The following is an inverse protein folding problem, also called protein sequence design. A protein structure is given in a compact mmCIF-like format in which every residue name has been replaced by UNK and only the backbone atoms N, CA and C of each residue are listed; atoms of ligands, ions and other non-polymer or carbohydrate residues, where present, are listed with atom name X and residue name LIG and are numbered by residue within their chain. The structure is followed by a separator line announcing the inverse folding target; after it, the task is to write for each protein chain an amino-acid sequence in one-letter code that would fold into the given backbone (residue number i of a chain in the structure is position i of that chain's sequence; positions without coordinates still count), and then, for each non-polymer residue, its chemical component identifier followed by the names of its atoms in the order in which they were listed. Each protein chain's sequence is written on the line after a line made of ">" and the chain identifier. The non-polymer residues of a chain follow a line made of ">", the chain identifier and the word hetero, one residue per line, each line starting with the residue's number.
data_IF_362766630109
#
_entry.id   IF_362766630109
#
_cell.length_a   1.000
_cell.length_b   1.000
_cell.length_c   1.000
_cell.angle_alpha   90.00
_cell.angle_beta   90.00
_cell.angle_gamma   90.00
#
_symmetry.space_group_name_H-M   'P 1'
#
loop_
_entity.id
_entity.type
_entity.pdbx_description
1 polymer ?
#
# COMPACT_ATOMS: atom_id res chain seq x y z
N UNK A 1 22.62 3.61 15.31
CA UNK A 1 24.30 4.44 15.03
C UNK A 1 25.09 3.20 13.95
N UNK A 2 25.11 1.86 14.57
CA UNK A 2 26.13 0.47 13.90
C UNK A 2 25.73 0.33 12.78
N UNK A 3 24.29 -0.05 12.83
CA UNK A 3 23.59 -0.64 11.52
C UNK A 3 23.46 0.40 10.32
N UNK A 4 23.75 1.43 10.61
CA UNK A 4 23.44 2.07 9.52
C UNK A 4 25.57 2.32 9.24
N UNK A 5 25.94 2.14 9.10
CA UNK A 5 27.33 1.79 9.13
C UNK A 5 27.99 0.83 8.63
N UNK A 6 27.04 -0.22 9.10
CA UNK A 6 27.03 -2.00 8.58
C UNK A 6 26.89 -1.70 7.26
N UNK A 7 25.43 -1.26 6.96
CA UNK A 7 24.37 -0.69 5.63
C UNK A 7 25.78 -0.28 4.46
N UNK A 8 26.15 0.86 5.05
CA UNK A 8 26.69 1.89 4.07
C UNK A 8 28.40 0.87 3.75
N UNK A 9 28.98 -0.42 4.92
CA UNK A 9 29.92 -0.94 4.11
C UNK A 9 29.64 -2.01 2.97
N UNK A 10 28.67 -2.69 3.94
CA UNK A 10 28.00 -3.60 2.55
C UNK A 10 27.91 -3.44 1.08
N UNK A 11 26.87 -2.04 0.87
CA UNK A 11 26.75 -0.87 -0.30
C UNK A 11 27.87 -0.68 -0.91
N UNK A 12 29.19 -0.37 0.42
CA UNK A 12 30.38 -0.49 -0.75
C UNK A 12 30.84 -1.46 -1.55
N UNK A 13 30.66 -2.43 -0.49
CA UNK A 13 31.34 -3.87 -1.26
C UNK A 13 30.73 -4.33 -2.54
N UNK A 14 29.04 -4.39 -2.64
CA UNK A 14 28.65 -4.30 -3.30
C UNK A 14 28.42 -3.66 -4.51
N UNK A 15 29.35 -2.93 -4.51
CA UNK A 15 29.49 -1.58 -5.90
C UNK A 15 31.28 -1.58 -6.11
N UNK A 16 31.92 -2.51 -5.12
CA UNK A 16 33.34 -2.78 -5.77
C UNK A 16 33.07 -4.25 -6.66
N UNK A 17 32.24 -4.83 -6.19
CA UNK A 17 32.59 -6.12 -6.76
C UNK A 17 31.67 -6.32 -8.08
N UNK A 18 30.04 -5.57 -8.07
CA UNK A 18 29.45 -5.87 -9.26
C UNK A 18 29.70 -4.07 -9.58
N UNK A 19 30.21 -4.04 -10.40
CA UNK A 19 30.58 -2.99 -10.98
C UNK A 19 29.10 -2.93 -12.11
N UNK A 20 28.87 -1.55 -13.46
CA UNK A 20 28.16 -0.92 -13.79
C UNK A 20 28.42 -1.92 -15.30
N UNK A 21 29.31 -2.41 -15.23
CA UNK A 21 29.73 -3.37 -17.09
C UNK A 21 29.94 -4.58 -16.07
N UNK A 22 29.65 -5.35 -15.12
CA UNK A 22 29.85 -6.77 -14.63
C UNK A 22 28.94 -7.23 -15.78
N UNK A 23 29.53 -8.59 -16.18
CA UNK A 23 28.97 -9.56 -17.17
C UNK A 23 27.72 -10.19 -16.51
N UNK A 24 26.87 -9.78 -15.65
CA UNK A 24 26.21 -11.35 -14.91
C UNK A 24 25.22 -9.85 -13.83
N UNK A 25 25.61 -9.35 -13.09
CA UNK A 25 24.72 -8.57 -12.04
C UNK A 25 25.78 -7.20 -11.77
N UNK A 26 25.03 -6.46 -12.15
CA UNK A 26 25.23 -4.58 -12.04
C UNK A 26 24.69 -4.01 -11.01
N UNK A 27 25.25 -3.16 -10.13
CA UNK A 27 24.78 -2.79 -9.36
C UNK A 27 24.48 -1.03 -10.41
N UNK A 28 23.17 -0.47 -10.71
CA UNK A 28 22.90 0.79 -11.56
C UNK A 28 22.85 1.93 -10.77
N UNK A 29 22.69 1.39 -9.42
CA UNK A 29 22.73 2.49 -8.51
C UNK A 29 22.27 2.17 -6.71
N UNK A 30 23.22 2.76 -6.34
CA UNK A 30 22.76 2.36 -4.55
C UNK A 30 23.02 3.61 -3.75
N UNK A 31 21.93 3.48 -2.60
CA UNK A 31 21.79 4.29 -1.56
C UNK A 31 21.32 3.79 -0.43
N UNK A 32 21.63 4.01 0.93
CA UNK A 32 20.96 3.89 2.41
C UNK A 32 19.56 3.35 2.41
N UNK A 33 18.58 4.10 1.61
CA UNK A 33 16.89 3.86 1.22
C UNK A 33 16.87 2.71 -0.28
N UNK A 34 17.71 2.93 -0.92
CA UNK A 34 17.59 2.13 -2.47
C UNK A 34 18.67 1.29 -2.60
N UNK A 35 18.71 0.37 -3.31
CA UNK A 35 19.21 -0.41 -4.24
C UNK A 35 18.77 -0.58 -5.51
N UNK A 36 19.37 -0.32 -6.35
CA UNK A 36 19.05 -1.05 -8.22
C UNK A 36 20.16 -1.43 -8.41
N UNK A 37 19.64 -2.75 -9.11
CA UNK A 37 20.46 -3.91 -9.84
C UNK A 37 19.77 -4.34 -10.60
N UNK A 38 20.68 -4.67 -12.01
CA UNK A 38 20.47 -5.58 -13.05
C UNK A 38 21.16 -6.78 -13.38
N UNK A 39 20.63 -7.70 -13.46
CA UNK A 39 20.58 -9.45 -14.26
C UNK A 39 20.52 -9.36 -15.27
N UNK A 40 21.49 -10.11 -15.84
CA UNK A 40 21.58 -10.39 -17.18
C UNK A 40 21.64 -11.56 -17.73
N UNK A 41 20.26 -12.27 -17.91
CA UNK A 41 19.87 -13.72 -18.15
C UNK A 41 20.27 -14.46 -19.10
N UNK A 42 19.75 -15.54 -19.91
CA UNK A 42 19.98 -16.05 -21.32
C UNK A 42 19.64 -15.22 -22.02
N UNK A 43 20.91 -15.26 -23.25
CA UNK A 43 20.50 -14.66 -24.39
C UNK A 43 20.82 -12.68 -24.53
N UNK A 44 21.31 -12.46 -23.22
CA UNK A 44 21.46 -10.70 -23.19
C UNK A 44 20.31 -10.18 -22.65
N UNK A 45 19.25 -10.92 -22.04
CA UNK A 45 17.95 -9.97 -21.94
C UNK A 45 18.31 -9.51 -20.04
N UNK A 46 17.84 -8.18 -19.76
CA UNK A 46 18.55 -7.64 -18.96
C UNK A 46 17.26 -7.28 -17.99
N UNK A 47 17.17 -7.95 -16.82
CA UNK A 47 15.85 -7.55 -15.97
C UNK A 47 16.69 -6.86 -15.17
N UNK A 48 15.91 -5.29 -14.28
CA UNK A 48 15.77 -4.48 -13.40
C UNK A 48 15.53 -5.20 -11.86
N UNK A 49 16.07 -5.12 -11.47
CA UNK A 49 15.17 -5.11 -9.81
C UNK A 49 15.53 -4.46 -8.95
N UNK A 50 14.99 -3.97 -7.98
CA UNK A 50 14.81 -2.93 -7.11
C UNK A 50 15.01 -3.86 -5.33
N UNK A 51 15.68 -2.69 -4.62
CA UNK A 51 15.35 -2.98 -3.03
C UNK A 51 15.14 -1.67 -2.40
N UNK A 52 14.22 -1.54 -1.66
CA UNK A 52 14.05 -0.43 -0.51
C UNK A 52 14.17 -0.86 0.96
N UNK A 53 14.86 -0.14 1.68
CA UNK A 53 15.84 -0.57 2.56
C UNK A 53 15.26 0.45 3.79
N UNK A 54 14.67 -0.53 4.80
CA UNK A 54 13.77 0.48 5.77
C UNK A 54 14.69 0.38 6.96
N UNK A 55 14.10 1.48 7.66
CA UNK A 55 14.97 2.53 8.99
C UNK A 55 15.18 0.84 10.13
N UNK A 56 14.13 -0.21 9.79
CA UNK A 56 13.94 -1.08 10.47
C UNK A 56 15.11 -2.26 10.12
N UNK A 57 16.20 -2.09 9.14
CA UNK A 57 17.18 -2.57 9.00
C UNK A 57 18.57 -2.92 9.95
N UNK A 58 19.13 -4.06 10.06
CA UNK A 58 18.71 -4.96 9.54
C UNK A 58 17.80 -6.26 10.32
N UNK A 59 16.93 -5.63 10.95
CA UNK A 59 15.77 -6.95 11.98
C UNK A 59 14.45 -7.06 11.22
N UNK A 60 14.53 -6.03 10.18
CA UNK A 60 13.30 -6.81 9.01
C UNK A 60 14.57 -6.73 7.56
N UNK A 61 14.27 -7.93 6.67
CA UNK A 61 14.87 -7.71 5.34
C UNK A 61 14.54 -6.57 4.30
N UNK A 62 14.80 -6.05 4.00
CA UNK A 62 14.92 -5.53 2.23
C UNK A 62 13.40 -5.65 1.70
N UNK A 63 13.40 -4.97 1.50
CA UNK A 63 11.75 -5.05 0.42
C UNK A 63 11.89 -5.14 -1.40
N UNK A 64 12.53 -6.36 -1.75
CA UNK A 64 12.64 -6.79 -3.28
C UNK A 64 12.11 -6.72 -4.37
N UNK A 65 11.60 -5.90 -5.37
CA UNK A 65 10.72 -6.46 -6.33
C UNK A 65 11.38 -6.07 -7.80
N UNK A 66 11.05 -6.60 -9.07
CA UNK A 66 11.37 -6.53 -10.19
C UNK A 66 10.65 -5.97 -11.39
N UNK A 67 11.49 -5.29 -12.12
CA UNK A 67 10.68 -4.92 -13.45
C UNK A 67 10.10 -5.47 -14.75
N UNK A 68 9.72 -6.49 -14.15
CA UNK A 68 9.80 -8.14 -15.18
C UNK A 68 8.37 -8.59 -14.53
N UNK A 69 7.71 -8.74 -16.05
CA UNK A 69 6.56 -10.09 -15.77
C UNK A 69 6.72 -11.45 -15.74
N UNK A 70 8.51 -11.42 -16.18
CA UNK A 70 8.24 -13.35 -15.84
C UNK A 70 8.89 -13.92 -14.84
N UNK A 71 7.62 -15.07 -14.57
CA UNK A 71 7.75 -15.73 -13.18
C UNK A 71 9.34 -15.81 -12.62
N UNK A 72 9.99 -16.65 -13.15
CA UNK A 72 11.55 -16.69 -12.83
C UNK A 72 12.15 -15.60 -11.91
N UNK A 73 11.80 -14.63 -12.27
CA UNK A 73 12.30 -13.38 -11.76
C UNK A 73 11.24 -13.21 -10.32
N UNK A 74 9.99 -13.08 -10.54
CA UNK A 74 9.31 -13.14 -9.25
C UNK A 74 9.67 -13.95 -8.62
N UNK A 75 9.76 -15.62 -8.58
CA UNK A 75 10.33 -16.34 -7.89
C UNK A 75 11.49 -16.15 -7.10
N UNK A 76 12.33 -15.67 -7.88
CA UNK A 76 14.02 -15.16 -7.22
C UNK A 76 13.48 -14.29 -5.96
N UNK A 77 12.47 -12.92 -6.64
CA UNK A 77 12.25 -12.05 -5.52
C UNK A 77 11.72 -12.62 -4.64
N UNK A 78 10.71 -13.01 -4.30
CA UNK A 78 10.02 -13.69 -3.51
C UNK A 78 10.30 -14.57 -2.24
N UNK A 79 11.75 -14.98 -2.66
CA UNK A 79 12.86 -15.96 -1.51
C UNK A 79 13.55 -15.35 -0.33
N UNK A 80 13.87 -13.59 -0.74
CA UNK A 80 14.08 -12.92 -0.22
C UNK A 80 13.65 -11.85 0.82
N UNK A 81 12.05 -12.16 0.49
CA UNK A 81 11.14 -11.69 1.43
C UNK A 81 10.92 -12.57 2.86
N UNK A 82 11.42 -13.84 2.85
CA UNK A 82 11.25 -15.05 3.45
C UNK A 82 12.62 -14.88 4.52
N UNK A 83 13.45 -14.16 4.49
CA UNK A 83 14.80 -14.38 5.24
C UNK A 83 14.68 -13.94 6.55
N UNK A 84 15.52 -14.61 6.97
CA UNK A 84 15.53 -13.86 8.55
C UNK A 84 17.45 -14.09 8.87
N UNK A 85 17.54 -13.30 10.42
CA UNK A 85 18.78 -13.03 11.07
C UNK A 85 20.04 -12.26 9.73
N UNK A 86 21.16 -13.22 9.87
CA UNK A 86 22.33 -12.64 8.89
C UNK A 86 21.73 -12.73 7.15
N UNK A 87 21.01 -13.39 6.55
CA UNK A 87 20.25 -13.41 5.51
C UNK A 87 19.44 -12.16 5.19
N UNK A 88 18.81 -11.14 5.92
CA UNK A 88 18.44 -9.81 6.08
C UNK A 88 19.44 -9.05 5.77
N UNK A 89 20.68 -9.17 5.52
CA UNK A 89 22.01 -8.39 5.18
C UNK A 89 21.61 -7.93 3.53
N UNK A 90 21.61 -6.77 3.12
CA UNK A 90 21.77 -6.51 1.36
C UNK A 90 22.80 -7.45 1.03
N UNK A 91 23.84 -7.84 1.68
CA UNK A 91 24.79 -8.36 1.05
C UNK A 91 24.56 -9.66 1.15
N UNK A 92 24.00 -10.70 1.75
CA UNK A 92 23.35 -11.96 1.52
C UNK A 92 22.32 -11.82 0.94
N UNK A 93 21.24 -11.39 1.15
CA UNK A 93 20.22 -11.25 0.07
C UNK A 93 20.86 -11.05 -1.41
N UNK A 94 21.19 -10.71 -1.92
CA UNK A 94 22.47 -10.35 -3.07
C UNK A 94 22.72 -11.86 -3.75
N UNK A 95 23.41 -12.38 -2.42
CA UNK A 95 24.12 -13.63 -3.03
C UNK A 95 23.02 -14.37 -3.28
N UNK A 96 21.95 -14.71 -2.60
CA UNK A 96 20.49 -15.54 -2.39
C UNK A 96 19.78 -14.91 -3.66
N UNK A 97 19.96 -13.41 -4.05
CA UNK A 97 19.30 -13.21 -5.37
C UNK A 97 19.86 -14.22 -6.28
N UNK A 98 21.34 -13.78 -6.71
CA UNK A 98 22.14 -14.34 -7.67
C UNK A 98 22.02 -15.59 -7.90
N UNK A 99 22.33 -16.38 -6.78
CA UNK A 99 22.26 -17.59 -7.10
C UNK A 99 21.30 -18.83 -7.83
N UNK A 100 19.91 -17.49 -6.93
CA UNK A 100 18.63 -18.03 -7.72
C UNK A 100 18.54 -17.71 -9.37
N UNK A 101 18.46 -16.69 -9.37
CA UNK A 101 18.76 -15.95 -10.74
C UNK A 101 19.39 -16.83 -11.65
N UNK A 102 20.86 -16.95 -10.73
CA UNK A 102 21.97 -18.00 -12.53
C UNK A 102 20.48 -19.62 -12.28
N UNK A 103 20.63 -20.09 -11.43
CA UNK A 103 19.98 -21.04 -11.30
C UNK A 103 18.75 -21.45 -12.29
N UNK A 104 17.68 -20.39 -11.73
CA UNK A 104 16.19 -20.18 -12.63
C UNK A 104 16.55 -20.12 -14.61
N UNK A 105 17.55 -19.57 -14.52
CA UNK A 105 17.81 -18.67 -16.01
C UNK A 105 18.81 -19.91 -16.68
N UNK A 106 19.57 -20.77 -15.84
CA UNK A 106 20.37 -21.76 -15.84
C UNK A 106 21.86 -21.31 -16.76
N UNK A 107 21.68 -20.20 -16.19
CA UNK A 107 23.78 -19.91 -16.49
C UNK A 107 24.78 -19.37 -15.08
N UNK A 108 25.82 -19.40 -15.43
CA UNK A 108 27.06 -19.91 -14.55
C UNK A 108 26.73 -18.86 -13.45
N UNK A 109 27.30 -19.40 -12.37
CA UNK A 109 27.17 -17.95 -10.91
C UNK A 109 28.89 -17.45 -11.26
N UNK A 110 28.91 -16.30 -11.20
CA UNK A 110 30.12 -15.60 -11.59
C UNK A 110 30.87 -15.71 -9.88
N UNK A 111 32.32 -16.12 -10.68
CA UNK A 111 33.17 -16.22 -9.46
C UNK A 111 33.67 -15.13 -8.43
N UNK A 112 32.61 -14.19 -8.59
CA UNK A 112 32.97 -13.22 -7.66
C UNK A 112 31.93 -13.51 -6.53
N UNK A 113 31.00 -14.62 -6.59
CA UNK A 113 30.35 -14.90 -5.88
C UNK A 113 31.08 -15.61 -4.25
N UNK A 114 31.93 -16.12 -4.88
CA UNK A 114 33.06 -17.35 -4.01
C UNK A 114 33.79 -16.27 -3.17
N UNK A 115 34.26 -15.02 -3.71
CA UNK A 115 34.68 -13.72 -2.60
C UNK A 115 33.83 -13.47 -1.99
N UNK A 116 32.67 -13.11 -1.90
CA UNK A 116 31.86 -12.82 -0.97
C UNK A 116 31.78 -13.16 0.28
N UNK A 117 31.88 -14.97 -0.08
CA UNK A 117 32.04 -16.42 0.81
C UNK A 117 32.84 -16.40 1.99
N UNK A 118 34.38 -15.91 1.07
CA UNK A 118 35.67 -15.63 1.69
C UNK A 118 35.77 -14.39 3.04
N UNK A 119 35.43 -13.09 2.77
CA UNK A 119 34.50 -12.04 3.48
C UNK A 119 33.83 -12.44 4.71
N UNK A 120 33.00 -13.22 5.14
CA UNK A 120 32.22 -13.76 5.84
C UNK A 120 33.14 -14.81 6.95
N UNK A 121 34.00 -15.29 6.59
CA UNK A 121 34.59 -16.12 7.35
C UNK A 121 35.21 -15.62 8.21
N UNK A 122 36.06 -14.27 8.19
CA UNK A 122 36.77 -13.52 8.79
C UNK A 122 36.04 -12.35 9.62
N UNK A 123 35.08 -12.02 9.36
CA UNK A 123 33.85 -11.50 10.51
C UNK A 123 33.30 -11.76 11.63
N UNK A 124 32.50 -13.06 11.33
CA UNK A 124 31.81 -13.97 11.86
C UNK A 124 33.09 -13.97 12.73
N UNK A 125 34.28 -14.43 12.97
CA UNK A 125 35.09 -14.91 14.15
C UNK A 125 35.89 -14.00 15.26
N UNK A 126 35.16 -12.60 14.61
CA UNK A 126 34.67 -11.03 15.73
C UNK A 126 34.08 -10.93 16.54
N UNK A 127 32.90 -11.77 16.42
CA UNK A 127 31.25 -11.73 16.91
C UNK A 127 31.65 -12.92 17.97
N UNK A 128 31.87 -14.28 17.91
CA UNK A 128 32.14 -15.29 18.41
C UNK A 128 32.74 -14.94 20.05
N UNK A 129 33.44 -13.65 20.34
CA UNK A 129 34.41 -13.56 21.61
C UNK A 129 33.94 -12.87 22.52
N UNK A 130 32.55 -12.15 22.51
CA UNK A 130 31.84 -11.00 23.23
C UNK A 130 31.20 -11.18 23.73
N UNK A 131 30.09 -12.75 24.10
CA UNK A 131 29.52 -13.19 24.61
C UNK A 131 29.27 -14.70 25.22
N UNK A 132 30.07 -14.87 25.72
CA UNK A 132 30.17 -16.24 26.51
C UNK A 132 30.74 -15.78 28.32
N UNK A 133 29.16 -15.12 28.57
CA UNK A 133 29.04 -15.65 30.22
C UNK A 133 27.82 -15.46 30.30
N UNK A 134 27.34 -16.63 31.19
CA UNK A 134 26.38 -17.24 32.40
C UNK A 134 24.77 -17.13 31.29
N UNK A 135 24.01 -18.00 31.32
CA UNK A 135 24.21 -19.17 32.29
C UNK A 135 23.38 -20.75 31.79
N UNK A 136 23.95 -21.48 32.28
CA UNK A 136 23.24 -22.87 32.65
C UNK A 136 21.68 -22.68 33.24
N UNK A 137 20.70 -23.78 33.18
CA UNK A 137 20.38 -24.96 33.54
C UNK A 137 19.06 -24.96 33.29
N UNK A 138 18.36 -26.13 32.49
CA UNK A 138 17.94 -27.19 32.71
C UNK A 138 16.83 -28.02 32.19
N UNK A 139 17.01 -29.28 32.19
CA UNK A 139 16.04 -29.96 30.92
C UNK A 139 15.10 -30.76 31.75
N UNK A 140 14.28 -31.12 30.93
CA UNK A 140 13.75 -32.47 31.42
C UNK A 140 12.80 -33.04 29.84
N UNK A 141 12.91 -34.37 29.73
CA UNK A 141 12.12 -34.86 27.93
C UNK A 141 11.46 -35.89 28.92
N UNK A 142 10.04 -35.78 28.31
CA UNK A 142 9.42 -36.79 28.19
C UNK A 142 8.14 -37.17 27.50
N UNK A 143 8.06 -38.55 27.33
CA UNK A 143 7.39 -39.08 25.78
C UNK A 143 5.77 -39.62 26.43
N UNK A 144 4.94 -39.61 25.61
CA UNK A 144 4.06 -41.02 25.31
C UNK A 144 2.66 -40.48 26.08
N UNK A 145 1.89 -41.01 24.97
CA UNK A 145 0.64 -41.81 24.92
C UNK A 145 -0.70 -41.31 26.00
N UNK A 146 -1.84 -41.66 25.74
CA UNK A 146 -2.99 -42.02 25.11
C UNK A 146 -4.76 -42.03 25.29
N UNK A 147 -5.70 -42.23 24.82
CA UNK A 147 -7.15 -42.34 25.41
C UNK A 147 -7.79 -41.38 25.95
N UNK A 148 -9.32 -41.39 25.56
CA UNK A 148 -10.23 -41.58 25.77
C UNK A 148 -11.59 -40.19 26.39
N UNK A 149 -12.46 -40.50 25.26
CA UNK A 149 -13.98 -40.19 25.79
C UNK A 149 -14.82 -39.39 25.52
N UNK A 150 -15.42 -38.80 24.51
CA UNK A 150 -16.89 -38.67 24.82
C UNK A 150 -17.95 -37.05 25.55
N UNK A 151 -18.40 -36.89 24.47
CA UNK A 151 -20.09 -36.71 24.21
C UNK A 151 -20.60 -35.68 23.45
N UNK A 152 -21.46 -36.05 22.66
CA UNK A 152 -22.35 -35.12 21.50
C UNK A 152 -23.16 -34.21 21.72
N UNK A 153 -23.78 -34.08 20.46
CA UNK A 153 -24.93 -33.18 20.56
C UNK A 153 -25.12 -32.46 19.71
N UNK A 154 -25.44 -33.26 18.22
CA UNK A 154 -26.50 -32.48 17.44
C UNK A 154 -26.67 -31.80 16.45
N UNK A 155 -26.88 -32.01 15.34
CA UNK A 155 -27.01 -31.03 14.04
C UNK A 155 -28.42 -31.27 14.16
N UNK A 156 -29.41 -30.35 13.62
CA UNK A 156 -30.95 -30.20 13.39
C UNK A 156 -31.30 -29.58 12.12
N UNK A 157 -31.32 -30.16 10.89
CA UNK A 157 -31.52 -29.76 9.55
C UNK A 157 -33.21 -29.78 9.43
N UNK A 158 -33.48 -28.23 9.41
CA UNK A 158 -34.89 -28.38 8.54
C UNK A 158 -34.80 -27.97 7.77
N UNK A 159 -35.46 -28.22 6.02
CA UNK A 159 -35.51 -27.63 4.91
C UNK A 159 -37.40 -26.92 5.43
N UNK A 160 -37.47 -26.05 5.08
CA UNK A 160 -39.14 -25.54 4.45
C UNK A 160 -38.81 -24.27 3.17
N UNK A 161 -39.55 -24.98 2.44
CA UNK A 161 -39.60 -24.08 1.16
C UNK A 161 -41.02 -23.77 1.06
N UNK A 162 -41.45 -22.48 0.25
CA UNK A 162 -42.57 -21.51 -0.20
C UNK A 162 -43.04 -20.33 1.34
N UNK A 163 -43.13 -19.16 0.50
CA UNK A 163 -43.90 -18.62 -0.23
C UNK A 163 -43.83 -17.09 -0.73
N UNK A 164 -43.84 -16.93 -1.28
CA UNK A 164 -43.46 -15.01 -1.65
C UNK A 164 -44.72 -14.41 -0.91
N UNK A 165 -43.97 -13.09 -0.32
CA UNK A 165 -44.73 -11.88 -0.33
C UNK A 165 -44.06 -11.07 -0.32
N UNK A 166 -44.41 -9.58 -0.62
CA UNK A 166 -43.50 -8.48 -1.41
C UNK A 166 -43.43 -7.54 -0.36
N UNK A 167 -42.45 -7.41 0.64
CA UNK A 167 -42.33 -6.01 1.80
C UNK A 167 -41.12 -5.67 0.94
N UNK A 168 -40.81 -5.24 0.06
CA UNK A 168 -39.24 -4.67 -0.32
C UNK A 168 -40.08 -3.20 -0.50
N UNK A 169 -41.17 -2.85 -0.75
CA UNK A 169 -41.41 -1.54 -0.97
C UNK A 169 -42.60 -0.52 0.67
N UNK A 170 -42.44 -1.08 1.20
CA UNK A 170 -42.80 -0.65 2.79
C UNK A 170 -42.26 0.06 3.93
N UNK A 171 -40.77 -0.09 3.66
CA UNK A 171 -39.75 -0.12 4.56
C UNK A 171 -38.77 1.48 4.16
N UNK A 172 -39.13 1.83 2.64
CA UNK A 172 -38.46 3.05 1.93
C UNK A 172 -39.33 4.51 1.56
N UNK A 173 -40.72 4.05 1.96
CA UNK A 173 -41.57 5.32 2.48
C UNK A 173 -41.46 5.87 4.04
N UNK A 174 -41.03 5.38 5.29
CA UNK A 174 -40.50 5.83 6.60
C UNK A 174 -39.16 7.02 6.46
N UNK A 175 -38.11 6.95 5.48
CA UNK A 175 -37.59 7.82 5.60
C UNK A 175 -37.79 9.37 4.59
N UNK A 176 -38.82 9.39 4.39
CA UNK A 176 -39.36 10.39 3.36
C UNK A 176 -39.96 11.72 4.03
N UNK A 177 -39.85 11.12 5.27
CA UNK A 177 -40.97 12.43 6.17
C UNK A 177 -39.51 13.83 6.75
N UNK A 178 -37.97 13.00 6.93
CA UNK A 178 -37.11 13.77 7.54
C UNK A 178 -35.66 14.55 7.00
N UNK A 179 -36.02 14.01 5.39
CA UNK A 179 -35.30 14.86 4.84
C UNK A 179 -35.42 16.01 3.16
N UNK A 180 -36.65 16.13 3.69
CA UNK A 180 -36.74 17.32 2.91
C UNK A 180 -36.32 18.84 2.94
N UNK A 181 -35.56 18.66 4.24
CA UNK A 181 -35.21 20.05 4.53
C UNK A 181 -33.68 19.99 4.53
N UNK A 182 -33.20 18.89 4.06
CA UNK A 182 -31.66 18.77 3.43
C UNK A 182 -31.34 18.58 2.28
N UNK A 183 -32.30 18.04 1.49
CA UNK A 183 -32.25 18.17 -0.17
C UNK A 183 -31.65 19.06 -0.58
N UNK A 184 -31.60 20.19 -0.29
CA UNK A 184 -31.89 21.69 -1.13
C UNK A 184 -30.50 22.32 -1.19
N UNK A 185 -29.60 21.46 -0.99
CA UNK A 185 -28.09 21.93 -0.96
C UNK A 185 -27.09 21.12 -1.65
N UNK A 186 -27.44 19.98 -2.48
CA UNK A 186 -26.71 19.43 -3.37
C UNK A 186 -26.80 20.32 -4.71
N UNK A 187 -25.71 20.12 -5.37
CA UNK A 187 -25.93 20.91 -6.81
C UNK A 187 -26.41 19.61 -7.65
N UNK A 188 -27.31 20.02 -8.66
CA UNK A 188 -28.32 19.51 -9.90
C UNK A 188 -27.40 18.71 -10.05
N UNK A 189 -26.19 18.81 -11.16
CA UNK A 189 -25.35 17.89 -11.33
C UNK A 189 -25.41 16.60 -10.42
N UNK A 190 -24.78 16.52 -9.70
CA UNK A 190 -24.51 15.60 -8.58
C UNK A 190 -25.60 14.92 -8.76
N UNK A 191 -27.13 15.31 -8.40
CA UNK A 191 -28.38 14.83 -7.99
C UNK A 191 -28.66 13.78 -9.63
N UNK A 192 -28.24 14.65 -10.51
CA UNK A 192 -28.66 13.89 -11.79
C UNK A 192 -27.59 12.72 -12.19
N UNK A 193 -26.35 12.63 -11.53
CA UNK A 193 -25.55 12.05 -11.30
C UNK A 193 -26.01 10.67 -10.55
N UNK A 194 -26.39 11.28 -9.10
CA UNK A 194 -26.77 9.72 -8.35
C UNK A 194 -27.92 9.49 -9.11
N UNK A 195 -28.84 9.46 -9.82
CA UNK A 195 -30.01 9.91 -10.12
C UNK A 195 -29.73 8.84 -11.43
N UNK A 196 -28.82 8.77 -12.13
CA UNK A 196 -28.21 7.73 -13.19
C UNK A 196 -27.60 6.80 -12.49
N UNK A 197 -26.73 6.59 -11.83
CA UNK A 197 -26.61 5.36 -11.00
C UNK A 197 -26.81 4.60 -10.63
N UNK A 198 -28.61 4.66 -10.00
CA UNK A 198 -29.80 4.20 -9.69
C UNK A 198 -29.92 3.23 -10.48
N UNK A 199 -30.36 3.98 -12.11
CA UNK A 199 -31.22 3.29 -12.59
C UNK A 199 -30.58 2.29 -13.46
N UNK A 200 -28.86 2.73 -13.71
CA UNK A 200 -27.97 1.86 -14.12
C UNK A 200 -28.10 0.32 -13.31
N UNK A 201 -27.89 1.29 -12.21
CA UNK A 201 -27.65 -0.20 -11.28
C UNK A 201 -29.55 -1.35 -11.40
N UNK A 202 -30.49 -0.70 -11.47
CA UNK A 202 -31.99 -1.42 -11.55
C UNK A 202 -32.16 -1.77 -12.86
N UNK A 203 -31.35 -1.50 -14.02
CA UNK A 203 -31.24 -2.30 -15.33
C UNK A 203 -29.86 -3.28 -15.06
N UNK A 204 -29.22 -3.01 -14.86
CA UNK A 204 -27.85 -4.00 -14.26
C UNK A 204 -28.81 -5.55 -13.66
N UNK A 205 -29.63 -5.32 -12.72
CA UNK A 205 -30.36 -5.91 -12.22
C UNK A 205 -31.22 -7.10 -12.74
N UNK A 206 -31.94 -6.26 -13.77
CA UNK A 206 -32.81 -7.05 -14.45
C UNK A 206 -32.45 -7.55 -15.98
N UNK A 207 -31.03 -6.97 -16.41
CA UNK A 207 -30.30 -7.64 -17.39
C UNK A 207 -29.12 -9.34 -17.08
N UNK A 208 -29.24 -9.42 -15.18
CA UNK A 208 -28.00 -9.98 -14.94
C UNK A 208 -26.79 -10.33 -14.53
N UNK A 209 -26.52 -8.47 -15.44
CA UNK A 209 -25.28 -8.26 -15.49
C UNK A 209 -24.51 -7.68 -14.21
N UNK A 210 -25.12 -7.73 -13.25
CA UNK A 210 -24.92 -7.02 -11.64
C UNK A 210 -23.30 -7.22 -11.54
N UNK A 211 -22.66 -5.47 -11.26
CA UNK A 211 -21.29 -5.36 -10.81
C UNK A 211 -21.58 -5.41 -9.11
N UNK A 212 -20.89 -6.77 -8.42
CA UNK A 212 -20.60 -6.22 -6.73
C UNK A 212 -21.83 -7.16 -6.39
N UNK A 213 -21.84 -6.32 -4.95
CA UNK A 213 -22.70 -6.69 -4.06
C UNK A 213 -23.92 -5.86 -3.95
N UNK A 214 -24.91 -6.57 -3.52
CA UNK A 214 -26.21 -5.28 -2.99
C UNK A 214 -25.88 -4.18 -1.92
N UNK A 215 -25.47 -5.09 -0.84
CA UNK A 215 -24.12 -4.24 0.42
C UNK A 215 -23.10 -3.35 -0.14
N UNK A 216 -22.61 -3.35 -1.19
CA UNK A 216 -21.40 -2.87 -1.59
C UNK A 216 -22.17 -1.70 -2.21
N UNK A 217 -23.05 -1.70 -3.12
CA UNK A 217 -23.41 -0.91 -4.03
C UNK A 217 -24.08 -0.03 -3.13
N UNK A 218 -25.17 -0.28 -2.17
CA UNK A 218 -25.95 0.42 -1.31
C UNK A 218 -24.71 1.57 -0.72
N UNK A 219 -23.98 0.65 0.09
CA UNK A 219 -22.82 1.73 1.31
C UNK A 219 -22.18 2.56 0.05
N UNK A 220 -21.81 2.50 -1.24
CA UNK A 220 -20.97 2.84 -2.36
C UNK A 220 -21.94 4.47 -2.52
N UNK A 221 -22.79 3.91 -2.38
CA UNK A 221 -24.28 4.93 -3.19
C UNK A 221 -24.38 6.12 -1.92
N UNK A 222 -24.12 5.38 -0.84
CA UNK A 222 -24.24 6.44 0.48
C UNK A 222 -23.26 7.31 0.75
N UNK A 223 -22.09 6.72 0.91
CA UNK A 223 -20.72 7.52 0.75
C UNK A 223 -20.52 8.45 -0.40
N UNK A 224 -20.81 7.95 -1.68
CA UNK A 224 -20.76 9.24 -2.40
C UNK A 224 -22.24 10.24 -2.32
N UNK A 225 -23.19 9.80 -2.21
CA UNK A 225 -23.77 10.84 -1.60
C UNK A 225 -23.59 12.08 -0.28
N UNK A 226 -23.16 11.16 0.51
CA UNK A 226 -22.16 11.90 1.98
C UNK A 226 -21.06 12.94 1.62
N UNK A 227 -20.16 12.70 0.52
CA UNK A 227 -19.15 13.34 0.08
C UNK A 227 -20.20 14.21 -0.90
N UNK A 228 -21.04 14.47 -1.64
CA UNK A 228 -21.54 15.21 -2.35
C UNK A 228 -22.30 16.73 -1.31
N UNK A 229 -22.56 16.17 0.01
CA UNK A 229 -22.53 17.05 0.80
C UNK A 229 -22.06 17.94 1.91
N UNK A 230 -20.85 17.23 1.51
CA UNK A 230 -19.62 17.01 2.74
C UNK A 230 -19.22 18.33 2.52
N UNK A 231 -18.43 19.67 3.33
CA UNK A 231 -18.37 21.41 3.52
C UNK A 231 -16.52 20.74 2.35
N UNK A 232 -16.01 19.77 2.81
CA UNK A 232 -14.50 19.41 2.34
C UNK A 232 -14.70 19.79 0.48
N UNK A 233 -15.84 18.83 -0.06
CA UNK A 233 -16.36 18.60 -1.35
C UNK A 233 -16.36 19.86 -2.14
N UNK A 234 -17.72 20.52 -1.28
CA UNK A 234 -18.12 21.69 -1.81
C UNK A 234 -16.94 22.62 -1.73
N UNK A 235 -15.71 22.80 -0.69
CA UNK A 235 -14.91 23.83 -1.02
C UNK A 235 -13.95 23.48 -1.82
N UNK A 236 -14.08 22.57 -2.25
CA UNK A 236 -12.97 21.77 -4.07
C UNK A 236 -11.84 21.29 -3.36
N UNK A 237 -11.79 21.02 -1.87
CA UNK A 237 -10.71 19.91 -1.52
C UNK A 237 -10.10 18.97 -2.45
N UNK A 238 -11.36 18.23 -2.67
CA UNK A 238 -10.55 17.18 -3.34
C UNK A 238 -12.49 17.20 -4.63
N UNK A 239 -11.98 16.56 -5.77
CA UNK A 239 -12.41 15.98 -6.70
C UNK A 239 -12.95 15.05 -6.78
N UNK A 240 -14.56 14.49 -7.35
CA UNK A 240 -14.57 12.92 -7.36
C UNK A 240 -14.74 12.57 -8.81
N UNK A 241 -14.54 11.52 -9.87
CA UNK A 241 -15.05 11.35 -11.08
C UNK A 241 -14.90 9.80 -11.04
N UNK A 242 -15.97 9.48 -11.67
CA UNK A 242 -16.56 7.94 -11.12
C UNK A 242 -15.63 7.60 -12.93
N UNK A 243 -15.12 6.37 -12.91
CA UNK A 243 -14.45 5.64 -14.41
C UNK A 243 -15.51 4.94 -15.09
N UNK A 244 -16.08 5.18 -16.22
CA UNK A 244 -17.08 4.68 -16.91
C UNK A 244 -18.46 4.30 -16.50
N UNK A 245 -18.85 5.92 -15.00
CA UNK A 245 -20.14 5.61 -14.40
C UNK A 245 -20.05 4.32 -13.35
N UNK A 246 -19.05 3.92 -13.39
CA UNK A 246 -18.62 2.84 -12.57
C UNK A 246 -18.72 3.27 -10.84
N UNK A 247 -19.68 2.92 -10.34
CA UNK A 247 -19.93 2.75 -8.62
C UNK A 247 -18.38 2.24 -7.84
N UNK A 248 -17.23 1.05 -8.10
CA UNK A 248 -16.77 0.31 -7.84
C UNK A 248 -15.30 0.88 -8.27
N UNK A 249 -15.34 1.90 -9.09
CA UNK A 249 -13.66 2.36 -9.66
C UNK A 249 -13.92 4.41 -9.86
N UNK A 250 -13.27 4.82 -8.90
CA UNK A 250 -13.24 6.59 -8.75
C UNK A 250 -11.70 7.19 -8.74
N UNK A 251 -11.71 8.37 -9.30
CA UNK A 251 -10.97 9.11 -9.51
C UNK A 251 -10.84 9.84 -8.67
N UNK A 252 -10.26 10.57 -7.67
CA UNK A 252 -10.15 11.59 -6.95
C UNK A 252 -9.19 12.44 -6.95
N UNK A 253 -8.97 13.61 -7.43
CA UNK A 253 -8.49 14.67 -7.99
C UNK A 253 -7.87 15.59 -6.17
N UNK A 254 -6.85 15.18 -5.43
CA UNK A 254 -6.84 16.11 -4.29
C UNK A 254 -6.21 17.41 -5.17
N UNK A 255 -6.84 18.80 -4.70
CA UNK A 255 -7.05 20.18 -5.37
C UNK A 255 -5.92 20.76 -4.09
N UNK A 256 -6.19 20.53 -2.95
CA UNK A 256 -5.54 21.46 -1.67
C UNK A 256 -5.08 20.62 -0.86
N UNK A 257 -3.96 20.85 -0.48
CA UNK A 257 -2.89 20.41 0.47
C UNK A 257 -2.24 21.62 1.52
N UNK A 258 -2.10 21.41 2.95
CA UNK A 258 -1.49 22.23 3.18
C UNK A 258 -0.64 23.29 2.81
N UNK A 259 -0.92 24.42 2.65
CA UNK A 259 -0.67 25.32 2.28
C UNK A 259 1.10 25.95 2.50
N UNK A 260 1.24 25.72 3.52
CA UNK A 260 2.75 25.79 4.19
C UNK A 260 3.77 23.99 3.76
N UNK A 261 2.91 23.43 3.26
CA UNK A 261 3.89 22.53 2.98
C UNK A 261 4.80 22.96 1.42
N UNK A 262 5.96 22.04 1.49
CA UNK A 262 6.41 21.83 0.30
C UNK A 262 6.10 21.89 -0.56
N UNK A 263 4.81 20.34 -0.46
CA UNK A 263 4.18 19.52 -1.59
C UNK A 263 3.18 20.55 -2.16
N UNK A 264 2.36 21.70 -1.55
CA UNK A 264 1.94 23.22 -2.41
C UNK A 264 2.59 23.51 -3.24
N UNK A 265 4.14 24.20 -2.85
CA UNK A 265 4.34 24.88 -3.54
C UNK A 265 5.08 23.94 -5.14
N UNK A 266 5.47 22.71 -4.55
CA UNK A 266 5.34 21.88 -6.11
C UNK A 266 4.05 21.54 -6.86
N UNK A 267 2.95 21.31 -6.15
CA UNK A 267 1.77 21.36 -7.20
C UNK A 267 1.53 22.64 -8.38
N UNK A 268 1.61 23.93 -7.69
CA UNK A 268 1.65 25.08 -7.94
C UNK A 268 2.77 25.58 -9.54
N UNK A 269 3.89 24.59 -8.87
CA UNK A 269 4.94 24.61 -10.27
C UNK A 269 4.65 23.25 -11.09
N UNK A 270 4.04 22.50 -10.77
CA UNK A 270 3.11 20.95 -11.88
C UNK A 270 1.99 21.66 -12.66
N UNK A 271 1.29 23.14 -12.03
CA UNK A 271 0.59 24.14 -12.82
C UNK A 271 1.20 24.50 -13.56
N UNK A 272 2.26 25.15 -13.31
CA UNK A 272 2.96 25.86 -14.52
C UNK A 272 3.46 25.13 -15.47
N UNK A 273 4.18 23.71 -15.32
CA UNK A 273 4.77 22.83 -16.48
C UNK A 273 3.76 22.51 -16.89
N UNK A 274 3.18 21.90 -16.64
CA UNK A 274 1.83 20.79 -17.33
C UNK A 274 0.55 20.91 -16.99
N UNK A 275 0.30 22.23 -16.67
CA UNK A 275 -1.36 22.50 -16.54
C UNK A 275 -2.34 21.65 -15.52
N UNK A 276 -1.51 21.23 -15.19
CA UNK A 276 -2.35 20.42 -13.89
C UNK A 276 -1.98 20.81 -12.11
N UNK A 277 -2.96 21.17 -11.33
CA UNK A 277 -2.19 21.21 -9.86
C UNK A 277 -3.27 20.33 -9.21
N UNK A 278 -3.22 19.04 -9.50
CA UNK A 278 -4.03 18.16 -8.55
C UNK A 278 -3.34 16.81 -8.44
N UNK A 279 -3.57 15.73 -7.03
CA UNK A 279 -2.71 14.79 -7.16
C UNK A 279 -3.92 13.87 -7.58
N UNK A 280 -3.97 13.50 -8.50
CA UNK A 280 -5.07 11.92 -8.88
C UNK A 280 -4.65 10.85 -8.45
N UNK A 281 -5.56 10.20 -7.56
CA UNK A 281 -6.11 8.96 -7.03
C UNK A 281 -6.71 8.04 -7.79
N UNK A 282 -6.45 7.07 -7.84
CA UNK A 282 -7.63 6.11 -8.44
C UNK A 282 -7.99 4.60 -6.80
N UNK A 283 -9.11 4.99 -6.69
CA UNK A 283 -9.60 4.41 -5.66
C UNK A 283 -10.66 2.96 -6.15
N UNK A 284 -10.40 1.84 -5.96
CA UNK A 284 -11.24 0.66 -6.37
C UNK A 284 -11.73 -0.21 -5.30
N UNK A 285 -13.10 0.15 -5.47
CA UNK A 285 -13.59 -0.86 -4.47
C UNK A 285 -13.94 -2.16 -4.44
N UNK A 286 -13.86 -3.33 -4.27
CA UNK A 286 -14.31 -4.51 -4.55
C UNK A 286 -15.83 -4.93 -3.99
N UNK A 287 -16.31 -5.99 -4.26
CA UNK A 287 -18.17 -6.43 -3.88
C UNK A 287 -17.91 -6.66 -2.45
N UNK A 288 -16.97 -6.88 -1.66
CA UNK A 288 -16.72 -6.88 -0.27
C UNK A 288 -16.85 -6.06 0.42
N UNK A 289 -16.22 -4.95 -0.25
CA UNK A 289 -16.88 -3.52 0.65
C UNK A 289 -18.15 -3.10 1.50
N UNK A 290 -17.95 -2.72 2.87
CA UNK A 290 -17.19 -2.19 3.01
C UNK A 290 -16.46 -2.83 4.56
N UNK A 291 -16.11 -4.62 3.98
CA UNK A 291 -15.46 -5.71 5.33
C UNK A 291 -13.90 -5.39 4.43
N UNK A 292 -13.55 -5.81 3.68
CA UNK A 292 -12.30 -4.47 2.94
C UNK A 292 -12.27 -3.43 2.47
N UNK A 293 -10.86 -2.66 2.85
CA UNK A 293 -10.26 -1.75 2.45
C UNK A 293 -10.49 -1.21 0.91
N UNK A 294 -10.93 -0.33 0.45
CA UNK A 294 -10.24 0.17 -1.05
C UNK A 294 -8.86 -0.06 -1.10
N UNK A 295 -9.18 -0.56 -2.27
CA UNK A 295 -7.53 -0.13 -2.78
C UNK A 295 -7.23 0.99 -2.99
N UNK A 296 -6.59 2.18 -2.93
CA UNK A 296 -5.83 3.06 -3.41
C UNK A 296 -4.35 3.48 -3.93
N UNK A 297 -4.72 4.04 -4.88
CA UNK A 297 -3.16 4.39 -5.70
C UNK A 297 -2.77 5.79 -6.13
N UNK A 298 -1.84 6.39 -5.87
CA UNK A 298 -1.38 7.87 -7.00
C UNK A 298 -1.60 7.29 -8.18
N UNK A 299 -2.16 8.46 -9.46
CA UNK A 299 -1.93 7.86 -10.98
C UNK A 299 -1.25 8.85 -11.29
N UNK A 300 -1.04 9.70 -10.94
CA UNK A 300 -0.26 11.33 -11.02
C UNK A 300 -0.43 12.43 -10.18
N UNK A 301 1.32 13.46 -10.25
CA UNK A 301 2.06 12.86 -10.38
C UNK A 301 3.11 12.20 -9.90
N UNK A 302 3.86 12.10 -10.21
CA UNK A 302 5.31 11.10 -9.82
C UNK A 302 6.07 11.92 -8.40
N UNK A 303 5.43 10.93 -7.30
CA UNK A 303 5.83 11.44 -5.59
C UNK A 303 6.66 10.63 -5.34
N UNK A 304 8.03 11.32 -4.63
CA UNK A 304 8.67 10.79 -3.67
C UNK A 304 8.63 10.89 -2.09
N UNK A 305 8.42 10.38 -1.66
CA UNK A 305 7.86 10.20 -0.04
C UNK A 305 6.51 10.11 0.27
N UNK A 306 5.97 10.74 1.65
CA UNK A 306 4.70 10.75 1.75
C UNK A 306 3.80 9.12 1.93
N UNK A 307 5.17 8.53 2.05
CA UNK A 307 4.44 6.79 1.93
C UNK A 307 3.77 6.50 0.80
N UNK A 308 4.23 6.87 -0.59
CA UNK A 308 3.94 6.50 -1.83
C UNK A 308 4.81 5.77 -2.51
N UNK A 309 4.49 4.32 -2.49
CA UNK A 309 5.52 2.84 -2.72
C UNK A 309 5.94 3.32 -4.65
N UNK A 310 7.01 2.60 -4.78
CA UNK A 310 6.52 2.43 -6.69
C UNK A 310 5.71 1.32 -6.64
N UNK A 311 5.11 1.96 -8.24
CA UNK A 311 4.09 1.45 -9.26
C UNK A 311 2.94 2.72 -8.69
N UNK A 312 2.74 3.35 -7.48
CA UNK A 312 2.04 4.14 -7.10
C UNK A 312 1.29 3.87 -5.56
N UNK A 313 1.58 2.65 -5.40
CA UNK A 313 0.48 2.26 -3.90
C UNK A 313 0.88 3.08 -2.88
N UNK A 314 -0.05 3.39 -1.96
CA UNK A 314 0.16 3.99 -0.70
C UNK A 314 0.16 3.03 0.56
N UNK A 315 1.32 3.43 1.22
CA UNK A 315 1.76 2.64 2.30
C UNK A 315 0.71 3.06 3.83
N UNK A 316 -0.21 3.16 3.70
CA UNK A 316 -1.37 3.35 4.80
C UNK A 316 -1.71 2.57 5.58
N UNK A 317 -1.32 2.07 7.10
CA UNK A 317 -1.85 1.09 8.27
C UNK A 317 -3.78 1.22 8.14
N UNK A 318 -4.24 2.06 7.96
CA UNK A 318 -5.89 1.95 7.41
C UNK A 318 -6.17 0.74 6.39
N UNK A 319 -5.55 1.14 4.97
CA UNK A 319 -5.54 0.85 4.08
C UNK A 319 -4.84 -1.08 4.00
N UNK A 320 -5.10 -1.16 5.00
CA UNK A 320 -4.68 -3.19 5.19
C UNK A 320 -5.39 -3.66 6.07
N UNK A 321 -5.51 -4.95 6.04
CA UNK A 321 -7.07 -5.88 6.39
C UNK A 321 -7.09 -5.19 7.94
N UNK A 322 -5.86 -5.12 8.73
CA UNK A 322 -5.20 -4.81 10.07
C UNK A 322 -5.86 -3.46 11.16
N UNK A 323 -5.45 -2.55 9.93
CA UNK A 323 -6.12 -0.99 10.75
C UNK A 323 -7.34 -0.72 9.87
N UNK A 324 -7.66 -1.04 9.08
CA UNK A 324 -9.33 -1.12 8.19
C UNK A 324 -10.42 -1.00 9.43
N UNK A 325 -11.37 0.00 9.36
CA UNK A 325 -12.99 -0.52 9.76
C UNK A 325 -13.71 0.19 8.68
N UNK A 326 -14.56 -0.94 8.76
CA UNK A 326 -15.90 -0.70 8.00
C UNK A 326 -16.56 1.12 8.93
N UNK A 327 -16.37 1.00 9.59
CA UNK A 327 -17.11 2.51 9.89
C UNK A 327 -16.21 3.43 9.24
N UNK A 328 -15.19 3.30 8.77
CA UNK A 328 -14.46 4.83 8.46
C UNK A 328 -15.46 5.18 7.07
N UNK A 329 -15.27 6.74 6.71
CA UNK A 329 -16.48 6.98 5.36
C UNK A 329 -14.99 7.26 4.45
N UNK A 330 -15.16 7.10 3.44
CA UNK A 330 -14.58 7.51 1.87
C UNK A 330 -14.00 9.10 2.20
N UNK A 331 -14.98 10.14 2.43
CA UNK A 331 -13.78 11.12 2.94
C UNK A 331 -13.29 11.05 3.90
N UNK A 332 -13.07 10.77 4.74
CA UNK A 332 -11.98 10.24 5.99
C UNK A 332 -11.08 9.89 5.17
N UNK A 333 -10.92 8.74 4.44
CA UNK A 333 -10.05 8.27 3.71
C UNK A 333 -9.29 8.78 2.63
N UNK A 334 -10.02 10.26 2.15
CA UNK A 334 -9.11 10.94 1.20
C UNK A 334 -8.61 12.23 2.16
N UNK A 335 -9.48 12.54 3.02
CA UNK A 335 -8.30 13.56 3.68
C UNK A 335 -7.42 13.18 4.41
N UNK A 336 -7.72 11.64 5.17
CA UNK A 336 -6.41 11.02 5.49
C UNK A 336 -5.12 11.14 4.69
N UNK A 337 -5.67 10.43 3.31
CA UNK A 337 -4.29 10.47 2.80
C UNK A 337 -3.78 11.92 2.21
N UNK A 338 -4.47 13.06 2.03
CA UNK A 338 -3.83 14.60 1.70
C UNK A 338 -3.28 14.53 3.11
N UNK A 339 -3.48 14.44 4.18
CA UNK A 339 -2.48 14.33 5.54
C UNK A 339 -1.42 13.76 5.79
N UNK A 340 -1.82 12.67 5.36
CA UNK A 340 -0.34 11.68 5.07
C UNK A 340 0.63 11.87 3.98
N UNK A 341 0.22 12.37 2.94
CA UNK A 341 1.32 12.97 1.96
C UNK A 341 2.00 13.87 2.48
N UNK A 342 1.63 14.83 3.53
CA UNK A 342 2.09 15.94 3.55
C UNK A 342 2.91 15.66 4.65
N UNK A 343 2.36 15.41 5.78
CA UNK A 343 3.05 14.38 7.06
C UNK A 343 4.88 13.56 6.65
N UNK A 344 4.43 12.79 5.39
CA UNK A 344 5.20 12.18 5.29
C UNK A 344 6.51 12.70 4.12
N UNK A 345 6.31 14.26 4.11
CA UNK A 345 7.07 15.23 3.53
C UNK A 345 7.19 14.65 1.72
N UNK A 346 5.47 14.47 1.26
CA UNK A 346 5.63 13.58 0.13
C UNK A 346 6.24 15.40 -1.13
N UNK A 347 7.60 15.08 -1.88
CA UNK A 347 7.49 15.92 -3.10
C UNK A 347 7.15 15.16 -4.40
N UNK A 348 6.93 16.29 -5.39
CA UNK A 348 6.71 15.79 -6.79
C UNK A 348 8.13 15.84 -7.19
N UNK A 349 8.12 14.47 -7.98
CA UNK A 349 9.70 14.48 -8.98
C UNK A 349 9.22 15.17 -10.50
N UNK A 350 9.99 16.12 -10.50
CA UNK A 350 9.41 16.73 -11.91
C UNK A 350 10.77 16.18 -12.79
N UNK A 351 10.53 15.90 -13.98
CA UNK A 351 11.39 14.93 -14.88
C UNK A 351 11.24 13.46 -15.36
N UNK A 352 11.06 13.61 -16.76
CA UNK A 352 11.26 12.17 -16.86
C UNK A 352 12.48 11.25 -16.71
N UNK A 353 12.77 10.14 -16.14
CA UNK A 353 13.59 9.61 -16.38
C UNK A 353 13.80 9.18 -17.73
N UNK A 354 15.07 9.50 -18.39
CA UNK A 354 15.43 10.05 -19.66
C UNK A 354 15.10 8.16 -20.10
N UNK A 355 14.92 7.28 -19.55
CA UNK A 355 14.70 5.75 -19.80
C UNK A 355 13.20 4.82 -20.11
N UNK A 356 12.44 5.47 -19.31
CA UNK A 356 11.06 5.36 -19.59
C UNK A 356 9.88 5.63 -19.08
N UNK A 357 9.89 6.40 -20.41
CA UNK A 357 9.14 7.63 -20.89
C UNK A 357 7.10 7.06 -21.21
N UNK A 358 7.00 5.70 -20.55
CA UNK A 358 5.92 5.55 -20.25
C UNK A 358 5.94 3.82 -19.19
N UNK A 359 5.37 4.52 -17.67
CA UNK A 359 5.45 3.47 -16.74
C UNK A 359 5.55 3.46 -15.09
N UNK A 360 5.97 4.68 -14.73
CA UNK A 360 6.48 4.27 -13.14
C UNK A 360 5.50 3.68 -12.35
N UNK A 361 3.99 4.42 -12.46
CA UNK A 361 2.81 4.46 -11.63
C UNK A 361 2.13 3.11 -13.19
N UNK A 362 1.55 2.17 -12.41
CA UNK A 362 0.69 1.01 -13.43
C UNK A 362 0.05 0.82 -12.28
N UNK A 363 -1.54 -0.08 -12.23
CA UNK A 363 -1.84 -1.17 -11.54
C UNK A 363 -1.48 -1.83 -11.12
N UNK A 364 -0.86 -2.78 -11.88
CA UNK A 364 -0.03 -3.77 -11.94
C UNK A 364 1.08 -3.72 -10.57
N UNK A 365 2.03 -2.88 -11.17
CA UNK A 365 2.69 -2.46 -10.26
C UNK A 365 2.52 -2.28 -8.72
N UNK A 366 1.58 -1.30 -8.59
CA UNK A 366 0.81 -0.73 -7.30
C UNK A 366 0.47 -1.95 -6.50
N UNK A 367 -0.05 -2.85 -7.51
CA UNK A 367 -1.08 -3.82 -6.46
C UNK A 367 0.62 -4.82 -6.42
N UNK A 368 1.20 -5.33 -6.86
CA UNK A 368 2.62 -5.51 -6.56
C UNK A 368 3.21 -5.12 -5.51
N UNK A 369 3.34 -4.00 -5.07
CA UNK A 369 4.02 -3.25 -3.90
C UNK A 369 3.40 -3.39 -2.92
N UNK A 370 1.64 -3.60 -3.37
CA UNK A 370 1.11 -3.55 -2.03
C UNK A 370 0.82 -4.86 -1.18
N UNK A 371 0.69 -5.96 -2.01
CA UNK A 371 1.24 -7.65 -1.96
C UNK A 371 2.12 -7.68 -0.96
N UNK A 372 3.05 -7.70 -1.61
CA UNK A 372 4.56 -7.08 -0.60
C UNK A 372 4.41 -6.51 0.74
N UNK A 373 3.94 -5.26 0.61
CA UNK A 373 3.63 -4.44 2.00
C UNK A 373 2.75 -5.52 3.44
N UNK A 374 1.60 -5.96 3.08
CA UNK A 374 0.76 -6.38 3.58
C UNK A 374 1.33 -7.83 3.80
N UNK A 375 2.39 -8.98 3.24
CA UNK A 375 2.76 -9.40 3.48
C UNK A 375 3.96 -9.70 4.70
N UNK A 376 4.61 -8.57 4.43
CA UNK A 376 5.72 -7.37 6.00
C UNK A 376 4.82 -7.36 7.01
N UNK A 377 3.51 -6.77 6.69
CA UNK A 377 2.74 -6.73 7.91
C UNK A 377 1.79 -7.99 8.36
N UNK A 378 2.04 -8.63 7.87
CA UNK A 378 1.37 -9.83 8.62
C UNK A 378 2.55 -11.15 9.50
N UNK A 379 3.81 -10.55 8.57
CA UNK A 379 4.81 -11.79 9.31
C UNK A 379 5.09 -10.80 10.87
N UNK A 380 5.16 -9.35 10.98
CA UNK A 380 5.70 -8.83 11.65
C UNK A 380 4.72 -8.05 12.80
N UNK A 381 3.94 -8.73 13.08
CA UNK A 381 2.45 -8.42 13.86
C UNK A 381 2.86 -7.66 14.90
N UNK A 382 3.30 -7.09 15.64
CA UNK A 382 3.76 -6.12 16.89
C UNK A 382 4.64 -4.97 16.55
N UNK A 383 5.25 -4.66 15.71
CA UNK A 383 6.50 -3.40 15.78
C UNK A 383 6.22 -2.44 15.41
N UNK A 384 4.97 -2.23 14.75
CA UNK A 384 4.30 -0.62 14.12
C UNK A 384 3.60 -0.52 14.91
N UNK A 385 2.66 -1.15 16.09
CA UNK A 385 2.01 0.00 16.87
C UNK A 385 2.15 0.64 17.53
N UNK A 386 3.18 1.24 18.15
CA UNK A 386 3.54 2.17 18.90
C UNK A 386 3.93 3.60 18.24
N UNK A 387 4.10 3.57 16.98
CA UNK A 387 4.26 4.78 16.25
C UNK A 387 2.76 5.30 15.54
N UNK A 388 2.13 4.66 14.95
CA UNK A 388 0.56 5.17 14.39
C UNK A 388 0.02 5.68 15.21
N UNK A 389 -0.78 4.61 16.80
CA UNK A 389 -1.76 4.97 17.41
C UNK A 389 -1.66 6.11 17.91
N UNK A 390 -0.15 6.81 18.56
CA UNK A 390 0.24 8.38 18.65
C UNK A 390 -0.39 9.56 17.87
N UNK A 391 -0.04 9.38 16.99
CA UNK A 391 -0.53 9.90 15.72
C UNK A 391 -1.77 10.37 15.67
N UNK A 392 -2.77 8.92 15.35
CA UNK A 392 -4.45 8.94 15.36
C UNK A 392 -4.99 9.84 16.67
N UNK A 393 -4.65 9.39 17.65
CA UNK A 393 -5.07 10.18 19.15
C UNK A 393 -4.83 12.01 18.76
N UNK A 394 -3.88 12.36 18.50
CA UNK A 394 -3.62 13.56 18.39
C UNK A 394 -4.48 13.99 16.90
N UNK A 395 -4.71 13.54 16.05
CA UNK A 395 -5.52 13.99 14.67
C UNK A 395 -6.99 13.92 15.17
N UNK A 396 -7.34 13.15 15.99
CA UNK A 396 -8.95 13.09 15.79
C UNK A 396 -9.05 14.11 16.92
N UNK A 397 -7.75 14.29 18.01
CA UNK A 397 -8.13 15.74 19.07
C UNK A 397 -7.77 17.19 17.93
N UNK A 398 -6.90 17.70 17.12
CA UNK A 398 -6.62 18.73 16.60
C UNK A 398 -7.99 18.88 15.76
N UNK A 399 -8.13 17.69 14.95
CA UNK A 399 -9.60 18.55 14.06
C UNK A 399 -10.73 19.46 14.81
N UNK A 400 -11.32 19.19 15.59
CA UNK A 400 -12.15 20.06 16.25
C UNK A 400 -11.66 21.55 17.03
N UNK A 401 -10.29 21.56 17.00
CA UNK A 401 -9.69 23.08 17.59
C UNK A 401 -8.85 23.02 16.31
N UNK A 402 -8.55 22.73 15.13
CA UNK A 402 -8.68 23.30 13.84
C UNK A 402 -10.04 24.33 12.97
N UNK A 403 -11.38 23.40 13.38
CA UNK A 403 -12.40 24.16 13.34
C UNK A 403 -12.72 25.21 14.13
N UNK A 404 -12.25 25.12 15.37
CA UNK A 404 -12.38 26.52 16.37
C UNK A 404 -11.67 27.50 15.69
N UNK A 405 -10.08 27.18 15.19
CA UNK A 405 -9.80 28.66 14.69
C UNK A 405 -9.45 29.26 14.14
N UNK A 406 -10.59 28.23 12.45
CA UNK A 406 -11.19 28.66 11.39
C UNK A 406 -12.23 29.50 11.93
N UNK A 407 -13.56 29.29 12.48
CA UNK A 407 -14.18 29.98 12.71
C UNK A 407 -13.71 31.42 13.74
N UNK A 408 -12.86 31.06 14.30
CA UNK A 408 -12.40 32.39 15.53
C UNK A 408 -12.03 33.31 14.25
N UNK A 409 -10.95 32.73 13.25
CA UNK A 409 -10.07 33.42 12.33
C UNK A 409 -11.48 34.32 11.09
N UNK A 410 -12.31 33.60 11.07
CA UNK A 410 -13.94 34.33 10.07
C UNK A 410 -14.37 34.98 10.68
N UNK A 411 -14.46 35.11 11.82
CA UNK A 411 -15.03 36.19 12.88
C UNK A 411 -14.78 37.24 13.34
N UNK A 412 -13.30 37.30 13.22
CA UNK A 412 -11.99 38.46 12.98
C UNK A 412 -11.88 39.42 11.96
N UNK A 413 -13.02 39.18 10.43
CA UNK A 413 -12.68 39.47 9.31
C UNK A 413 -14.15 40.29 9.19
#
# INVERSE_FOLDING_TARGET
>A
MACLNTLKQEIRTLESIFTKNHERFQIISASVDELTCRFIGKNGVEYTIHANITETYPAVPPVWFADSEETSIANAVQILSNTEGLDNHVLYQVIILLKELCRLHAVPEPPDLDSLHILDRQATNRISTRCNSSSQSGGDETMMEDEGLDSDADLDIGESEGEDESDADEDLAMEMEDNRSKADEMGVEHLATLERLRQNQRQDYLKGSVSGSVQATDRLMKELRDIYRSDSFKNKMYQIELVNDSLYEWNVRLMCVDPDSPLSHDLQMLKEKEGKDSIQLNMLFKDTYPFEPPFVRVVHPIISGGYVLVGGAICMELLTKQGWSSAYTVEAVIMQISATLVKGKARIQFGAPKVCSQGQYSLARAQQSFKSLVQIHEKNGKFFLTYSFMGIQVVQKIIPIIRELIDEIKTMV
#
